data_IF_331321717152
#
_entry.id   IF_331321717152
#
_cell.length_a   1.000
_cell.length_b   1.000
_cell.length_c   1.000
_cell.angle_alpha   90.00
_cell.angle_beta   90.00
_cell.angle_gamma   90.00
#
_symmetry.space_group_name_H-M   'P 1'
#
loop_
_entity.id
_entity.type
_entity.pdbx_description
1 polymer ?
#
# COMPACT_ATOMS: atom_id res chain seq x y z
N UNK A 1 -21.17 -20.09 -12.22
CA UNK A 1 -19.70 -18.97 -11.88
C UNK A 1 -19.99 -18.67 -11.10
N UNK A 2 -18.99 -18.45 -9.95
CA UNK A 2 -18.58 -17.55 -9.08
C UNK A 2 -19.19 -16.07 -9.33
N UNK A 3 -20.00 -15.77 -8.11
CA UNK A 3 -20.48 -14.01 -8.43
C UNK A 3 -19.08 -13.57 -8.36
N UNK A 4 -18.73 -12.46 -9.42
CA UNK A 4 -17.53 -11.61 -9.38
C UNK A 4 -17.24 -10.76 -7.82
N UNK A 5 -17.97 -10.80 -7.13
CA UNK A 5 -18.16 -9.52 -6.45
C UNK A 5 -17.34 -10.55 -5.14
N UNK A 6 -18.10 -11.99 -4.94
CA UNK A 6 -17.26 -12.99 -4.05
C UNK A 6 -15.87 -13.21 -4.27
N UNK A 7 -15.38 -12.86 -5.21
CA UNK A 7 -13.51 -13.23 -5.53
C UNK A 7 -12.83 -11.86 -4.81
N UNK A 8 -13.31 -10.90 -5.23
CA UNK A 8 -12.80 -9.78 -4.56
C UNK A 8 -12.48 -9.68 -3.27
N UNK A 9 -13.49 -9.89 -2.65
CA UNK A 9 -13.78 -9.69 -0.98
C UNK A 9 -12.98 -10.69 -0.69
N UNK A 10 -12.86 -12.34 -1.41
CA UNK A 10 -11.72 -13.28 -0.57
C UNK A 10 -10.23 -12.32 -1.28
N UNK A 11 -9.88 -12.19 -1.85
CA UNK A 11 -8.61 -11.42 -2.01
C UNK A 11 -8.23 -10.68 -1.19
N UNK A 12 -8.89 -9.91 -1.02
CA UNK A 12 -9.07 -8.51 0.49
C UNK A 12 -8.71 -9.25 1.55
N UNK A 13 -9.62 -10.25 2.29
CA UNK A 13 -9.57 -11.02 3.06
C UNK A 13 -8.06 -12.12 3.26
N UNK A 14 -7.28 -12.53 1.93
CA UNK A 14 -6.44 -12.85 1.85
C UNK A 14 -5.29 -12.47 2.25
N UNK A 15 -5.42 -11.38 2.03
CA UNK A 15 -4.32 -9.79 1.79
C UNK A 15 -4.22 -9.17 3.63
N UNK A 16 -5.06 -9.25 4.62
CA UNK A 16 -5.03 -8.96 5.62
C UNK A 16 -4.10 -9.66 6.25
N UNK A 17 -3.82 -10.76 5.97
CA UNK A 17 -2.67 -11.83 7.08
C UNK A 17 -1.44 -11.05 6.42
N UNK A 18 -0.97 -11.12 5.00
CA UNK A 18 0.21 -11.01 4.32
C UNK A 18 0.08 -10.48 3.70
N UNK A 19 1.50 -9.77 2.69
CA UNK A 19 1.73 -9.94 1.32
C UNK A 19 1.80 -10.83 0.42
N UNK A 20 1.28 -11.56 -0.99
CA UNK A 20 1.22 -12.89 -1.12
C UNK A 20 1.59 -12.40 -2.88
N UNK A 21 2.56 -13.33 -2.77
CA UNK A 21 2.66 -13.68 -4.80
C UNK A 21 1.17 -13.74 -4.96
N UNK A 22 1.26 -13.88 -6.51
CA UNK A 22 0.04 -14.14 -7.46
C UNK A 22 -0.33 -15.54 -7.67
N UNK A 23 0.78 -16.09 -7.45
CA UNK A 23 0.50 -17.97 -6.82
C UNK A 23 -0.10 -18.15 -6.35
N UNK A 24 0.72 -17.72 -4.91
CA UNK A 24 -0.25 -18.19 -3.18
C UNK A 24 -1.28 -17.65 -3.13
N UNK A 25 -1.38 -15.72 -3.47
CA UNK A 25 -3.12 -15.37 -3.68
C UNK A 25 -4.03 -16.25 -4.36
N UNK A 26 -3.73 -17.06 -5.56
CA UNK A 26 -4.02 -17.83 -6.34
C UNK A 26 -5.20 -19.19 -5.31
N UNK A 27 -3.84 -19.45 -4.91
CA UNK A 27 -4.18 -20.95 -3.98
C UNK A 27 -4.55 -20.83 -2.77
N UNK A 28 -4.45 -19.21 -1.82
CA UNK A 28 -5.23 -19.43 -1.08
C UNK A 28 -6.59 -18.75 -1.23
N UNK A 29 -7.14 -17.85 -2.30
CA UNK A 29 -8.42 -17.69 -2.80
C UNK A 29 -9.16 -18.92 -3.24
N UNK A 30 -8.76 -19.69 -3.60
CA UNK A 30 -9.09 -21.30 -4.04
C UNK A 30 -9.53 -22.07 -2.71
N UNK A 31 -8.34 -21.88 -2.02
CA UNK A 31 -8.68 -22.79 -0.40
C UNK A 31 -9.74 -21.82 0.41
N UNK A 32 -9.88 -20.47 0.65
CA UNK A 32 -11.01 -19.86 1.44
C UNK A 32 -12.24 -19.70 0.83
N UNK A 33 -12.12 -19.91 -0.58
CA UNK A 33 -13.80 -19.93 -1.49
C UNK A 33 -14.15 -21.20 -1.31
N UNK A 34 -13.38 -21.81 -1.35
CA UNK A 34 -13.89 -23.51 -1.63
C UNK A 34 -14.46 -23.59 -3.35
N UNK A 35 -13.99 -22.76 -4.36
CA UNK A 35 -14.13 -22.43 -5.52
C UNK A 35 -12.91 -22.75 -6.41
N UNK A 36 -13.34 -23.47 -7.83
CA UNK A 36 -12.05 -23.46 -8.68
C UNK A 36 -12.40 -21.80 -9.22
N UNK A 37 -11.39 -21.34 -8.84
CA UNK A 37 -10.91 -19.96 -9.40
C UNK A 37 -10.34 -19.69 -10.61
N UNK A 38 -10.79 -19.40 -11.59
CA UNK A 38 -9.80 -19.59 -12.76
C UNK A 38 -8.55 -18.16 -12.68
N UNK A 39 -7.19 -18.45 -13.40
CA UNK A 39 -6.54 -17.38 -13.39
C UNK A 39 -6.78 -16.03 -14.68
N UNK A 40 -7.76 -16.32 -15.32
CA UNK A 40 -8.39 -15.12 -15.54
C UNK A 40 -9.08 -14.24 -15.06
N UNK A 41 -9.94 -14.98 -14.16
CA UNK A 41 -11.16 -14.78 -12.84
C UNK A 41 -9.91 -13.46 -12.24
N UNK A 42 -9.28 -14.69 -11.29
CA UNK A 42 -8.10 -13.51 -10.66
C UNK A 42 -7.35 -12.48 -11.24
N UNK A 43 -7.32 -12.30 -12.36
CA UNK A 43 -6.61 -11.49 -13.33
C UNK A 43 -7.56 -10.02 -13.57
N UNK A 44 -8.78 -10.59 -13.73
CA UNK A 44 -9.54 -9.97 -13.97
C UNK A 44 -9.79 -8.51 -12.43
N UNK A 45 -10.37 -9.98 -11.23
CA UNK A 45 -10.34 -9.10 -9.86
C UNK A 45 -9.08 -8.09 -9.66
N UNK A 46 -8.43 -8.38 -9.68
CA UNK A 46 -6.99 -8.03 -9.50
C UNK A 46 -6.43 -6.29 -9.94
N UNK A 47 -7.06 -6.72 -11.51
CA UNK A 47 -6.86 -5.30 -12.04
C UNK A 47 -8.03 -4.62 -11.73
N UNK A 48 -9.43 -4.92 -11.43
CA UNK A 48 -9.72 -4.28 -10.87
C UNK A 48 -9.94 -3.52 -9.35
N UNK A 49 -9.33 -4.28 -8.62
CA UNK A 49 -8.91 -3.87 -7.21
C UNK A 49 -6.97 -2.93 -7.48
N UNK A 50 -6.53 -3.18 -8.12
CA UNK A 50 -5.59 -2.20 -8.52
C UNK A 50 -6.06 -0.95 -8.32
N UNK A 51 -7.37 -0.80 -9.81
CA UNK A 51 -7.50 0.59 -10.25
C UNK A 51 -8.13 1.25 -9.10
N UNK A 52 -8.98 0.48 -8.38
CA UNK A 52 -9.86 1.12 -7.15
C UNK A 52 -8.80 1.36 -6.20
N UNK A 53 -7.47 1.21 -6.24
CA UNK A 53 -6.56 1.40 -4.87
C UNK A 53 -6.74 0.87 -3.83
N UNK A 54 -7.66 -0.89 -3.96
CA UNK A 54 -7.31 -1.65 -2.91
C UNK A 54 -6.36 -2.47 -2.62
N UNK A 55 -5.41 -2.95 -3.45
CA UNK A 55 -4.55 -3.43 -3.42
C UNK A 55 -3.36 -3.04 -4.31
N UNK A 56 -2.53 -3.28 -3.93
CA UNK A 56 -1.20 -2.83 -4.98
C UNK A 56 0.09 -3.52 -4.79
N UNK A 57 1.33 -3.18 -6.19
CA UNK A 57 2.37 -4.26 -5.64
C UNK A 57 3.44 -3.57 -4.75
N UNK A 58 3.90 -5.04 -4.32
CA UNK A 58 4.92 -4.22 -3.15
C UNK A 58 6.02 -5.08 -3.55
N UNK A 59 6.51 -6.21 -4.49
CA UNK A 59 7.57 -6.28 -4.94
C UNK A 59 7.01 -7.64 -5.76
N UNK A 60 8.31 -8.02 -5.80
CA UNK A 60 8.42 -9.10 -6.60
C UNK A 60 9.02 -10.69 -6.24
N UNK A 61 8.26 -11.90 -6.09
CA UNK A 61 9.12 -13.06 -5.27
C UNK A 61 9.75 -13.50 -6.63
N UNK A 62 11.16 -13.92 -6.58
CA UNK A 62 12.28 -14.63 -7.55
C UNK A 62 11.69 -16.38 -7.17
N UNK A 63 11.16 -16.55 -6.29
CA UNK A 63 11.36 -17.98 -5.58
C UNK A 63 10.53 -18.73 -6.23
N UNK A 64 9.45 -18.16 -7.02
CA UNK A 64 8.38 -18.77 -8.42
C UNK A 64 9.54 -19.82 -9.17
N UNK A 65 10.79 -19.14 -9.60
CA UNK A 65 11.86 -19.97 -10.60
C UNK A 65 12.31 -20.83 -9.90
N UNK A 66 12.38 -21.24 -8.70
CA UNK A 66 12.67 -22.56 -7.86
C UNK A 66 14.91 -23.01 -8.27
N UNK A 67 15.00 -21.92 -7.87
CA UNK A 67 16.57 -21.71 -8.37
C UNK A 67 17.20 -21.96 -9.92
N UNK A 68 16.36 -20.88 -10.95
CA UNK A 68 17.03 -20.62 -11.86
C UNK A 68 17.95 -19.57 -11.61
N UNK A 69 19.42 -19.78 -12.11
CA UNK A 69 20.06 -18.28 -11.94
C UNK A 69 20.02 -17.35 -13.23
N UNK A 70 19.26 -17.20 -13.61
CA UNK A 70 19.07 -16.49 -15.01
C UNK A 70 17.61 -16.51 -15.39
N UNK A 71 16.67 -15.88 -15.17
CA UNK A 71 15.53 -15.16 -15.42
C UNK A 71 15.65 -14.87 -16.54
N UNK A 72 15.00 -15.00 -17.77
CA UNK A 72 14.67 -14.53 -19.37
C UNK A 72 13.54 -13.25 -19.38
N UNK A 73 12.48 -13.63 -18.34
CA UNK A 73 11.15 -12.85 -18.82
C UNK A 73 10.82 -13.16 -17.36
N UNK A 74 10.50 -11.91 -16.55
CA UNK A 74 9.44 -11.68 -15.38
C UNK A 74 7.87 -12.51 -15.55
N UNK A 75 7.83 -13.66 -14.80
CA UNK A 75 6.74 -14.01 -15.05
C UNK A 75 5.38 -13.37 -14.46
N UNK A 76 4.10 -13.31 -14.59
CA UNK A 76 2.76 -12.63 -13.74
C UNK A 76 3.08 -13.09 -12.11
N UNK A 77 3.29 -14.36 -12.33
CA UNK A 77 3.07 -15.62 -10.48
C UNK A 77 4.12 -15.22 -9.85
N UNK A 78 5.12 -14.27 -10.13
CA UNK A 78 5.43 -14.13 -9.02
C UNK A 78 5.50 -12.85 -8.38
N UNK A 79 4.23 -11.85 -9.26
CA UNK A 79 3.91 -10.47 -8.43
C UNK A 79 3.83 -10.32 -7.28
N UNK A 80 4.14 -9.54 -5.91
CA UNK A 80 3.40 -9.44 -4.85
C UNK A 80 2.31 -8.74 -4.72
N UNK A 81 1.09 -8.89 -4.23
CA UNK A 81 0.42 -7.57 -3.48
C UNK A 81 0.25 -7.60 -2.57
N UNK A 82 -0.43 -6.12 -1.96
CA UNK A 82 -0.43 -6.21 -0.82
C UNK A 82 -1.98 -5.42 -0.40
N UNK A 83 -2.59 -5.54 0.59
CA UNK A 83 -3.81 -5.00 0.78
C UNK A 83 -3.21 -3.65 1.02
N UNK A 84 -4.03 -2.53 0.73
CA UNK A 84 -4.05 -0.82 0.62
C UNK A 84 -4.87 -0.77 1.83
N UNK A 85 -4.13 -0.29 2.69
CA UNK A 85 -5.12 0.16 4.38
C UNK A 85 -5.25 1.72 4.76
N UNK A 86 -6.46 1.84 4.68
CA UNK A 86 -6.95 2.95 4.19
C UNK A 86 -7.52 3.77 6.36
N UNK A 87 -7.27 2.92 6.82
CA UNK A 87 -7.86 3.11 8.51
C UNK A 87 -6.89 3.79 9.10
N UNK A 88 -7.13 5.03 9.55
CA UNK A 88 -6.59 5.58 10.45
C UNK A 88 -5.71 5.03 11.33
N UNK A 89 -6.39 4.05 12.18
CA UNK A 89 -5.27 3.56 13.03
C UNK A 89 -4.50 2.39 12.56
N UNK A 90 -4.78 1.71 11.68
CA UNK A 90 -3.70 0.80 11.32
C UNK A 90 -2.85 1.69 10.22
N UNK A 91 -2.78 3.13 9.92
CA UNK A 91 -1.96 3.89 9.32
C UNK A 91 -1.27 4.64 10.67
N UNK A 92 -1.63 4.89 11.49
CA UNK A 92 -1.11 5.16 12.87
C UNK A 92 -0.50 4.19 13.28
N UNK A 93 -0.12 2.88 13.11
CA UNK A 93 0.49 1.89 13.63
C UNK A 93 1.61 1.26 12.61
N UNK A 94 1.81 1.75 11.05
CA UNK A 94 2.65 1.79 10.03
C UNK A 94 3.54 3.03 10.77
N UNK A 95 3.37 3.72 11.32
CA UNK A 95 3.74 5.56 11.38
C UNK A 95 4.81 5.32 12.64
N UNK A 96 3.83 4.39 13.69
CA UNK A 96 4.97 3.86 15.06
C UNK A 96 6.03 2.48 14.29
N UNK A 97 5.52 1.84 13.48
CA UNK A 97 7.01 1.05 13.55
C UNK A 97 7.95 1.63 12.57
N UNK A 98 7.92 2.97 11.85
CA UNK A 98 9.24 3.90 11.54
C UNK A 98 10.05 4.01 12.96
N UNK A 99 9.83 3.64 13.72
CA UNK A 99 10.59 3.94 15.34
C UNK A 99 11.11 2.46 15.30
N UNK A 100 10.73 1.47 14.71
CA UNK A 100 10.82 0.18 15.47
C UNK A 100 12.74 0.00 15.05
N UNK A 101 13.37 -1.01 15.66
CA UNK A 101 14.57 -1.49 15.81
C UNK A 101 14.26 -2.22 14.59
N UNK A 102 13.60 -3.19 14.50
CA UNK A 102 13.72 -3.93 13.17
C UNK A 102 13.59 -3.27 11.57
N UNK A 103 15.04 -3.74 11.25
CA UNK A 103 14.71 -2.89 9.85
C UNK A 103 14.08 -2.92 9.12
N UNK A 104 13.75 -4.36 8.68
CA UNK A 104 13.01 -4.66 7.60
C UNK A 104 11.78 -4.32 7.70
N UNK A 105 11.05 -4.52 9.43
CA UNK A 105 9.64 -4.26 9.54
C UNK A 105 9.21 -2.51 9.17
N UNK A 106 10.50 -1.86 9.93
CA UNK A 106 10.62 -0.28 9.40
C UNK A 106 10.90 -0.10 8.06
N UNK A 107 11.43 -0.57 7.13
CA UNK A 107 11.80 -0.46 6.08
C UNK A 107 10.13 -1.00 4.67
N UNK A 108 9.28 -1.78 5.54
CA UNK A 108 7.86 -2.55 5.13
C UNK A 108 6.92 -0.82 5.05
N UNK A 109 6.98 -0.70 7.02
CA UNK A 109 6.11 0.24 6.95
C UNK A 109 6.07 1.26 6.03
N UNK A 110 7.45 2.19 6.00
CA UNK A 110 7.88 3.19 5.08
C UNK A 110 7.17 2.83 3.53
N UNK A 111 7.35 1.57 3.06
CA UNK A 111 7.21 1.24 1.86
C UNK A 111 5.80 1.92 1.41
N UNK A 112 4.58 1.06 2.50
CA UNK A 112 3.02 1.44 2.98
C UNK A 112 2.83 2.44 2.73
N UNK A 113 3.49 3.52 3.81
CA UNK A 113 3.02 4.70 4.22
C UNK A 113 3.19 5.56 2.63
N UNK A 114 4.41 5.24 1.80
CA UNK A 114 4.45 5.93 0.38
C UNK A 114 3.86 6.10 -0.91
N UNK A 115 3.24 4.45 -0.70
CA UNK A 115 2.01 4.07 -1.56
C UNK A 115 1.04 4.77 -1.28
N UNK A 116 0.59 4.92 -0.13
CA UNK A 116 -0.78 5.87 0.58
C UNK A 116 -0.30 6.84 0.47
N UNK A 117 0.31 7.42 0.40
CA UNK A 117 0.88 9.43 0.13
C UNK A 117 0.86 9.33 -1.38
N UNK A 118 1.23 8.54 -1.98
CA UNK A 118 1.40 8.55 -3.80
C UNK A 118 -0.16 8.81 -3.80
N UNK A 119 -0.79 8.00 -3.47
CA UNK A 119 -2.60 7.77 -4.32
C UNK A 119 -3.11 8.63 -3.51
N UNK A 120 -2.89 9.52 -2.15
CA UNK A 120 -3.79 10.53 -2.16
C UNK A 120 -2.80 11.91 -2.76
N UNK A 121 -1.63 12.19 -3.07
CA UNK A 121 -1.06 12.85 -4.08
C UNK A 121 -1.86 13.02 -5.48
N UNK A 122 -1.98 11.83 -5.93
CA UNK A 122 -2.33 11.96 -7.23
C UNK A 122 -3.96 12.27 -7.38
N UNK A 123 -4.68 11.70 -6.06
CA UNK A 123 -6.00 12.50 -5.55
C UNK A 123 -6.22 13.68 -5.91
N UNK A 124 -5.65 14.29 -5.14
CA UNK A 124 -5.26 15.88 -5.07
C UNK A 124 -4.65 17.20 -6.11
N UNK A 125 -3.77 16.55 -6.34
CA UNK A 125 -3.23 16.79 -7.80
C UNK A 125 -3.57 16.81 -9.32
N UNK A 126 -4.78 15.84 -9.21
CA UNK A 126 -5.24 15.28 -10.45
C UNK A 126 -4.04 14.62 -11.56
N UNK A 127 -3.09 14.76 -11.11
CA UNK A 127 -1.90 14.24 -12.30
C UNK A 127 -1.21 12.78 -12.04
N UNK A 128 -1.81 11.62 -12.54
CA UNK A 128 -1.31 10.09 -12.95
C UNK A 128 0.14 10.58 -12.77
N UNK A 129 1.02 11.15 -13.77
CA UNK A 129 2.09 11.21 -14.23
C UNK A 129 2.94 11.77 -13.29
N UNK A 130 2.99 12.28 -12.38
CA UNK A 130 3.81 12.83 -11.47
C UNK A 130 5.18 11.82 -10.93
N UNK A 131 5.89 12.10 -11.44
CA UNK A 131 7.18 11.31 -11.13
C UNK A 131 6.79 11.02 -9.66
N UNK A 132 7.24 9.34 -9.49
CA UNK A 132 6.71 8.70 -8.15
C UNK A 132 7.94 8.90 -6.99
N UNK A 133 8.82 9.60 -7.36
CA UNK A 133 10.26 9.91 -6.84
C UNK A 133 9.76 11.10 -6.07
N UNK A 134 9.54 12.02 -6.53
CA UNK A 134 9.09 13.77 -6.27
C UNK A 134 7.92 13.33 -5.07
N UNK A 135 6.63 12.40 -5.07
CA UNK A 135 6.15 12.12 -3.93
C UNK A 135 6.89 11.38 -2.72
N UNK A 136 7.75 10.77 -3.07
CA UNK A 136 8.44 9.44 -2.37
C UNK A 136 9.31 11.69 -1.43
N UNK A 137 10.29 12.09 -2.16
CA UNK A 137 10.90 13.70 -1.53
C UNK A 137 10.17 13.96 -0.70
N UNK A 138 8.95 14.18 -1.26
CA UNK A 138 8.07 14.93 -0.22
C UNK A 138 7.77 14.63 1.31
N UNK A 139 7.27 13.13 1.10
CA UNK A 139 6.93 12.35 2.37
C UNK A 139 7.97 12.00 3.26
N UNK A 140 9.43 12.04 2.37
CA UNK A 140 10.49 12.36 3.31
C UNK A 140 11.65 12.82 4.42
N UNK A 141 10.21 14.65 3.29
CA UNK A 141 10.53 15.82 4.04
C UNK A 141 9.40 15.72 5.48
N UNK A 142 8.58 15.05 4.67
CA UNK A 142 7.25 15.37 5.95
C UNK A 142 7.85 14.69 7.29
N UNK A 143 8.46 13.87 7.35
CA UNK A 143 8.64 12.51 8.05
C UNK A 143 9.72 13.47 8.64
N UNK A 144 10.96 13.75 8.18
CA UNK A 144 11.97 14.60 8.72
C UNK A 144 11.17 15.64 9.80
N UNK A 145 10.64 16.58 8.85
CA UNK A 145 10.42 17.78 9.82
C UNK A 145 9.70 16.83 10.99
N UNK A 146 8.74 15.89 11.23
CA UNK A 146 7.58 15.42 12.15
C UNK A 146 8.77 14.80 13.43
N UNK A 147 10.27 14.39 12.93
CA UNK A 147 11.21 13.35 13.83
C UNK A 147 12.14 15.14 14.31
N UNK A 148 11.49 16.42 13.99
CA UNK A 148 12.67 17.34 14.77
C UNK A 148 11.27 18.35 15.66
N UNK A 149 10.77 17.61 15.70
CA UNK A 149 9.72 18.35 16.52
C UNK A 149 9.59 17.43 18.09
N UNK A 150 9.48 18.35 18.97
CA UNK A 150 9.16 18.08 20.55
C UNK A 150 8.06 16.74 20.66
N UNK A 151 7.98 16.10 21.73
CA UNK A 151 7.23 14.93 21.73
C UNK A 151 5.83 15.14 21.81
N UNK A 152 5.32 16.35 21.99
CA UNK A 152 3.69 16.65 21.54
C UNK A 152 3.26 16.76 20.30
N UNK A 153 4.17 17.64 19.80
CA UNK A 153 4.44 18.49 18.90
C UNK A 153 4.16 17.41 17.36
N UNK A 154 5.48 16.17 17.39
CA UNK A 154 5.55 15.00 16.73
C UNK A 154 4.42 14.22 16.99
N UNK A 155 3.41 14.04 17.79
CA UNK A 155 2.34 13.06 18.51
C UNK A 155 0.78 13.33 17.46
N UNK A 156 1.07 15.05 17.40
CA UNK A 156 -0.04 15.55 16.73
C UNK A 156 0.40 15.43 15.39
N UNK A 157 0.85 15.65 14.73
CA UNK A 157 1.42 15.74 13.53
C UNK A 157 1.42 14.38 12.92
N UNK A 158 2.20 13.47 13.57
CA UNK A 158 1.69 11.56 13.30
C UNK A 158 0.10 11.52 13.22
N UNK A 159 -0.34 12.27 14.06
CA UNK A 159 -1.75 11.41 14.29
C UNK A 159 -2.44 12.17 13.14
N UNK A 160 -2.33 13.72 12.60
CA UNK A 160 -3.05 14.19 11.80
C UNK A 160 -2.25 13.86 10.34
N UNK A 161 -0.88 13.32 10.03
CA UNK A 161 -0.46 12.67 8.93
C UNK A 161 -1.46 11.30 8.60
N UNK A 162 -1.56 10.53 10.27
CA UNK A 162 -2.33 9.06 9.45
C UNK A 162 -3.79 9.59 8.77
N UNK A 163 -4.24 10.69 9.54
CA UNK A 163 -5.48 10.69 9.62
C UNK A 163 -5.62 11.44 8.02
N UNK A 164 -4.94 12.02 7.55
CA UNK A 164 -4.58 13.03 6.22
C UNK A 164 -4.81 11.74 5.01
N UNK A 165 -3.21 10.45 5.31
CA UNK A 165 -3.36 9.42 4.53
C UNK A 165 -4.82 8.27 4.56
N UNK A 166 -5.59 8.54 5.25
CA UNK A 166 -6.54 7.57 5.66
C UNK A 166 -8.03 8.03 4.84
N UNK A 167 -9.06 7.31 4.90
CA UNK A 167 -10.19 7.21 3.43
C UNK A 167 -10.91 8.37 4.37
N UNK A 168 -10.80 8.39 5.45
CA UNK A 168 -12.02 9.38 6.41
C UNK A 168 -12.35 11.05 5.28
N UNK A 169 -13.16 11.20 6.01
CA UNK A 169 -13.61 12.56 5.92
C UNK A 169 -12.41 14.01 5.93
N UNK A 170 -12.82 14.55 5.49
CA UNK A 170 -12.13 15.95 5.22
C UNK A 170 -10.08 15.30 5.19
N UNK A 171 -10.16 14.25 5.12
CA UNK A 171 -8.71 13.53 5.22
C UNK A 171 -7.61 14.93 3.67
N UNK A 172 -8.52 14.87 2.89
CA UNK A 172 -7.82 15.76 1.69
C UNK A 172 -7.48 17.32 2.52
N UNK A 173 -8.59 17.64 2.95
CA UNK A 173 -7.99 19.08 3.66
C UNK A 173 -6.89 18.91 4.67
N UNK A 174 -6.76 18.46 5.09
CA UNK A 174 -5.83 18.45 6.30
C UNK A 174 -4.82 17.71 5.68
N UNK A 175 -4.42 17.00 4.53
CA UNK A 175 -3.20 16.96 3.37
C UNK A 175 -2.93 18.41 3.03
N UNK A 176 -4.15 19.29 2.52
CA UNK A 176 -3.45 20.15 1.54
C UNK A 176 -3.22 21.09 3.06
N UNK A 177 -3.90 20.98 4.14
CA UNK A 177 -2.95 22.11 5.53
C UNK A 177 -2.00 21.57 6.04
N UNK A 178 -0.94 20.35 5.80
CA UNK A 178 -0.12 19.79 6.49
C UNK A 178 0.71 20.22 5.48
N UNK A 179 0.63 19.94 4.06
CA UNK A 179 1.73 20.71 3.05
C UNK A 179 2.15 22.36 3.07
N UNK A 180 0.75 22.83 2.88
CA UNK A 180 0.93 23.95 3.80
C UNK A 180 1.74 24.89 4.88
N UNK A 181 1.49 24.10 5.93
CA UNK A 181 1.94 24.08 7.26
C UNK A 181 3.95 24.04 7.27
N UNK A 182 4.35 23.24 5.98
CA UNK A 182 5.94 22.75 6.22
C UNK A 182 6.17 22.69 4.70
N UNK A 183 5.43 23.72 4.24
CA UNK A 183 5.93 24.77 2.63
C UNK A 183 6.36 24.09 1.55
N UNK A 184 5.45 22.52 1.22
CA UNK A 184 5.82 21.76 0.31
C UNK A 184 4.88 22.11 -0.65
N UNK A 185 5.15 22.46 -1.57
CA UNK A 185 4.73 23.05 -3.15
C UNK A 185 4.77 21.30 -3.92
#
# INVERSE_FOLDING_TARGET
>A
MPRKYEVHHVIIQSLEEKDLSRVDLLKQVRKKSGLTVSDKTLNEALMRLLRDNKITVTGYDIGIYEGISRVQSMKSDGIIFSKVNTDPIEIGIFLKKLESDNLEEAKKALHKLKILFRIKMTKLKGIENSSSDKFDEIFTKILRYINTQDLNQKRIITQRLAWALSDEKDSQEILKQLLAALRIN
#
